data_IF_930364591693
#
_entry.id   IF_930364591693
#
_cell.length_a   1.000
_cell.length_b   1.000
_cell.length_c   1.000
_cell.angle_alpha   90.00
_cell.angle_beta   90.00
_cell.angle_gamma   90.00
#
_symmetry.space_group_name_H-M   'P 1'
#
loop_
_entity.id
_entity.type
_entity.pdbx_description
1 polymer ?
#
# COMPACT_ATOMS: atom_id res chain seq x y z
N UNK A 1 -5.82 -9.44 10.34
CA UNK A 1 -4.16 -8.52 10.34
C UNK A 1 -3.00 -9.76 9.90
N UNK A 2 -2.76 -10.99 10.36
CA UNK A 2 -1.97 -11.93 10.19
C UNK A 2 -1.18 -11.78 8.49
N UNK A 3 -1.99 -11.48 7.81
CA UNK A 3 -1.11 -11.86 6.57
C UNK A 3 -0.44 -10.75 5.85
N UNK A 4 -1.33 -9.53 6.57
CA UNK A 4 -0.57 -8.52 6.36
C UNK A 4 0.84 -8.40 6.83
N UNK A 5 0.98 -9.06 8.03
CA UNK A 5 2.11 -8.73 8.86
C UNK A 5 2.99 -10.15 8.25
N UNK A 6 2.86 -11.17 7.63
CA UNK A 6 3.23 -11.82 7.24
C UNK A 6 3.91 -11.59 5.86
N UNK A 7 3.22 -10.93 4.89
CA UNK A 7 3.58 -10.50 3.14
C UNK A 7 4.72 -9.16 3.62
N UNK A 8 4.55 -8.53 4.85
CA UNK A 8 5.59 -7.30 4.82
C UNK A 8 6.51 -7.77 5.61
N UNK A 9 6.88 -9.41 6.38
CA UNK A 9 8.11 -9.67 6.88
C UNK A 9 8.87 -10.82 5.60
N UNK A 10 7.96 -10.92 4.93
CA UNK A 10 8.67 -12.43 4.02
C UNK A 10 8.30 -13.31 4.57
N UNK A 11 6.87 -13.53 5.16
CA UNK A 11 6.97 -14.81 5.58
C UNK A 11 5.36 -15.84 5.22
N UNK A 12 5.01 -15.28 4.17
CA UNK A 12 4.30 -15.98 3.61
C UNK A 12 4.22 -17.71 3.11
N UNK A 13 5.04 -17.89 2.18
CA UNK A 13 5.43 -18.96 1.98
C UNK A 13 5.45 -20.14 3.08
N UNK A 14 5.61 -19.74 4.52
CA UNK A 14 5.58 -20.64 5.72
C UNK A 14 4.29 -21.34 5.83
N UNK A 15 3.22 -20.24 5.45
CA UNK A 15 1.76 -20.80 5.63
C UNK A 15 1.05 -20.95 4.15
N UNK A 16 1.19 -20.71 2.91
CA UNK A 16 0.96 -20.97 1.82
C UNK A 16 1.67 -21.33 0.97
N UNK A 17 2.91 -22.11 1.26
CA UNK A 17 3.93 -23.18 0.59
C UNK A 17 4.36 -22.42 -0.50
N UNK A 18 5.31 -23.01 -1.44
CA UNK A 18 6.32 -23.00 -2.35
C UNK A 18 6.23 -21.49 -3.52
N UNK A 19 4.67 -21.70 -3.71
CA UNK A 19 4.42 -20.76 -4.87
C UNK A 19 4.84 -19.20 -4.16
N UNK A 20 5.12 -18.78 -3.10
CA UNK A 20 4.83 -17.58 -2.77
C UNK A 20 6.26 -17.03 -2.09
N UNK A 21 7.79 -18.47 -2.34
CA UNK A 21 8.69 -18.24 -2.36
C UNK A 21 9.78 -16.78 -2.75
N UNK A 22 8.92 -16.32 -4.00
CA UNK A 22 9.44 -15.36 -4.48
C UNK A 22 8.88 -14.15 -3.97
N UNK A 23 7.63 -14.05 -3.73
CA UNK A 23 7.07 -12.63 -3.21
C UNK A 23 8.04 -12.84 -1.12
N UNK A 24 7.88 -13.80 -0.98
CA UNK A 24 8.94 -13.36 0.20
C UNK A 24 10.24 -13.30 0.12
N UNK A 25 10.98 -13.68 -1.04
CA UNK A 25 12.16 -12.99 -1.45
C UNK A 25 12.36 -11.37 -1.83
N UNK A 26 11.34 -11.22 -2.54
CA UNK A 26 11.18 -9.94 -2.79
C UNK A 26 10.89 -9.10 -1.95
N UNK A 27 10.09 -9.42 -0.22
CA UNK A 27 9.80 -8.37 0.73
C UNK A 27 11.18 -8.29 1.59
N UNK A 28 11.96 -9.50 1.98
CA UNK A 28 12.97 -9.74 2.13
C UNK A 28 13.96 -8.92 1.72
N UNK A 29 14.34 -8.66 0.97
CA UNK A 29 15.06 -7.73 -0.16
C UNK A 29 14.87 -6.12 -0.19
N UNK A 30 13.61 -5.95 -0.37
CA UNK A 30 12.72 -4.67 0.36
C UNK A 30 13.44 -4.34 1.57
N UNK A 31 13.84 -5.48 2.81
CA UNK A 31 14.38 -5.40 4.24
C UNK A 31 13.49 -4.22 4.99
N UNK A 32 12.23 -4.05 4.74
CA UNK A 32 11.29 -3.80 5.17
C UNK A 32 11.02 -3.90 7.16
N UNK A 33 11.23 -5.34 7.21
CA UNK A 33 11.33 -5.56 8.98
C UNK A 33 12.85 -4.70 9.55
N UNK A 34 13.71 -4.80 9.02
CA UNK A 34 14.81 -4.55 9.89
C UNK A 34 15.08 -3.19 9.85
N UNK A 35 14.34 -2.36 8.75
CA UNK A 35 13.90 -0.86 8.68
C UNK A 35 13.02 -0.19 9.51
N UNK A 36 11.80 -1.37 9.96
CA UNK A 36 11.15 -1.11 10.81
C UNK A 36 11.36 -1.43 12.08
N UNK A 37 12.51 -1.97 12.45
CA UNK A 37 12.77 -2.37 13.69
C UNK A 37 13.92 -1.31 14.33
N UNK A 38 15.04 -1.08 12.95
CA UNK A 38 15.20 0.78 13.20
C UNK A 38 14.71 1.91 13.51
N UNK A 39 13.77 2.03 12.85
CA UNK A 39 12.24 2.64 13.09
C UNK A 39 11.72 3.29 14.01
N UNK A 40 11.50 2.35 14.69
CA UNK A 40 10.88 1.63 16.20
C UNK A 40 11.69 2.37 17.36
N UNK A 41 12.98 1.96 17.04
CA UNK A 41 13.89 2.06 18.14
C UNK A 41 14.16 3.95 18.01
N UNK A 42 14.05 3.98 17.04
CA UNK A 42 14.39 6.06 17.19
C UNK A 42 13.07 7.03 17.57
N UNK A 43 11.79 5.99 17.63
CA UNK A 43 10.79 7.00 18.10
C UNK A 43 10.84 7.29 19.82
N UNK A 44 10.42 8.70 19.52
CA UNK A 44 9.99 8.56 20.92
C UNK A 44 8.74 8.17 21.85
N UNK A 45 8.89 7.71 23.13
CA UNK A 45 8.13 6.70 23.39
C UNK A 45 7.03 7.72 24.47
N UNK A 46 7.41 9.17 24.75
CA UNK A 46 6.46 9.87 25.09
C UNK A 46 5.73 10.81 23.95
N UNK A 47 5.76 10.33 22.63
CA UNK A 47 4.91 11.10 22.07
C UNK A 47 3.24 10.98 21.90
N UNK A 48 2.33 11.79 21.40
CA UNK A 48 1.04 11.00 21.30
C UNK A 48 1.01 10.19 20.12
N UNK A 49 1.93 10.18 19.34
CA UNK A 49 1.82 9.04 18.23
C UNK A 49 1.87 7.78 18.72
N UNK A 50 3.06 7.72 19.74
CA UNK A 50 3.75 6.17 20.68
C UNK A 50 2.35 5.66 21.12
N UNK A 51 2.17 6.56 22.26
CA UNK A 51 1.00 6.28 23.00
C UNK A 51 -0.24 5.88 22.15
N UNK A 52 -0.68 6.56 21.19
CA UNK A 52 -1.37 5.91 20.56
C UNK A 52 -1.45 4.53 19.73
N UNK A 53 -0.10 4.48 18.91
CA UNK A 53 0.11 2.96 18.36
C UNK A 53 0.01 1.96 19.64
N UNK A 54 0.92 2.25 20.78
CA UNK A 54 0.28 1.49 22.31
C UNK A 54 -0.64 1.31 22.26
N UNK A 55 -1.92 2.05 22.64
CA UNK A 55 -3.07 1.52 23.06
C UNK A 55 -3.65 0.46 22.52
N UNK A 56 -3.21 1.02 20.63
CA UNK A 56 -4.24 0.41 19.38
C UNK A 56 -3.87 -1.25 19.48
N UNK A 57 -2.36 -1.12 19.60
CA UNK A 57 -1.36 -2.62 19.50
C UNK A 57 -2.50 -3.25 21.27
N UNK A 58 -2.42 -2.71 22.13
CA UNK A 58 -2.79 -3.39 23.58
C UNK A 58 -4.19 -4.17 23.31
N UNK A 59 -4.99 -3.18 22.35
CA UNK A 59 -6.40 -3.87 21.90
C UNK A 59 -6.29 -4.67 21.54
N UNK A 60 -5.40 -4.45 19.94
CA UNK A 60 -5.18 -5.69 19.18
C UNK A 60 -5.21 -7.23 20.15
N UNK A 61 -3.98 -7.26 20.76
CA UNK A 61 -3.00 -8.40 21.48
C UNK A 61 -4.13 -8.27 22.47
N UNK A 62 -5.36 -8.15 23.09
CA UNK A 62 -6.10 -8.24 24.14
C UNK A 62 -7.39 -9.01 23.50
N UNK A 63 -7.49 -8.51 22.19
CA UNK A 63 -8.47 -9.25 21.44
C UNK A 63 -8.05 -11.00 21.47
N UNK A 64 -6.83 -10.72 20.44
CA UNK A 64 -5.99 -11.95 20.14
C UNK A 64 -6.23 -13.07 21.02
N UNK A 65 -5.84 -12.53 22.47
CA UNK A 65 -5.89 -13.49 23.88
C UNK A 65 -6.89 -13.45 24.39
N UNK A 66 -7.88 -13.06 24.14
CA UNK A 66 -9.23 -13.19 25.17
C UNK A 66 -10.30 -13.99 24.02
N UNK A 67 -9.84 -14.54 22.82
CA UNK A 67 -11.48 -14.73 21.54
C UNK A 67 -10.68 -15.89 20.93
N UNK A 68 -11.78 -16.66 20.79
CA UNK A 68 -11.39 -17.76 19.82
C UNK A 68 -10.79 -17.13 18.41
N UNK A 69 -9.81 -17.86 17.67
CA UNK A 69 -9.40 -17.51 16.45
C UNK A 69 -10.05 -17.83 15.43
N UNK A 70 -9.70 -17.40 14.48
CA UNK A 70 -10.61 -17.16 13.05
C UNK A 70 -9.85 -18.53 12.29
N UNK A 71 -11.00 -19.40 11.99
CA UNK A 71 -10.34 -21.06 11.77
C UNK A 71 -9.91 -21.08 10.68
N UNK A 72 -9.23 -20.11 9.72
CA UNK A 72 -7.95 -19.84 9.00
C UNK A 72 -6.76 -20.22 9.62
N UNK A 73 -6.87 -19.94 11.00
CA UNK A 73 -5.49 -20.20 11.91
C UNK A 73 -5.19 -21.69 12.58
N UNK A 74 -6.47 -22.23 12.59
CA UNK A 74 -6.36 -24.21 12.41
C UNK A 74 -5.85 -24.72 11.36
N UNK A 75 -6.59 -24.21 9.74
CA UNK A 75 -6.60 -24.94 8.94
C UNK A 75 -4.88 -24.77 8.10
N UNK A 76 -4.53 -23.51 8.22
CA UNK A 76 -3.29 -22.96 8.40
C UNK A 76 -2.15 -23.49 9.22
N UNK A 77 -2.63 -23.81 10.81
CA UNK A 77 -1.56 -24.35 11.29
C UNK A 77 -0.94 -23.06 12.23
N UNK A 78 -1.41 -21.91 11.94
CA UNK A 78 -0.95 -20.60 12.56
C UNK A 78 -1.16 -20.72 14.16
N UNK A 79 -0.29 -20.50 14.76
CA UNK A 79 0.59 -20.05 15.67
C UNK A 79 0.28 -19.01 16.12
N UNK A 80 -0.51 -18.22 17.06
CA UNK A 80 -0.97 -16.81 17.29
C UNK A 80 0.23 -16.15 17.93
N UNK A 81 1.03 -14.87 17.37
CA UNK A 81 1.74 -13.94 18.19
C UNK A 81 1.47 -12.69 18.39
N UNK A 82 1.82 -11.86 19.55
CA UNK A 82 1.54 -10.81 20.01
C UNK A 82 1.71 -9.64 18.48
N UNK A 83 1.23 -9.01 18.11
CA UNK A 83 1.42 -7.65 17.43
C UNK A 83 2.54 -6.55 17.99
N UNK A 84 4.19 -6.40 17.25
CA UNK A 84 4.36 -5.24 17.76
C UNK A 84 4.17 -3.86 17.02
N UNK A 85 5.09 -3.11 17.47
CA UNK A 85 5.24 -1.89 16.62
C UNK A 85 5.89 -2.25 15.52
N UNK A 86 7.17 -2.65 15.55
CA UNK A 86 7.55 -3.05 14.22
C UNK A 86 6.82 -3.59 13.37
N UNK A 87 5.89 -4.66 13.84
CA UNK A 87 4.90 -5.50 12.75
C UNK A 87 4.05 -4.03 12.00
N UNK A 88 3.59 -3.27 12.82
CA UNK A 88 2.60 -2.16 12.02
C UNK A 88 3.56 -1.19 11.05
N UNK A 89 5.04 -0.47 11.40
CA UNK A 89 5.56 -0.03 10.57
C UNK A 89 6.19 -0.92 9.72
N UNK A 90 6.05 -2.10 9.34
CA UNK A 90 6.82 -3.09 8.23
C UNK A 90 5.35 -3.30 7.81
N UNK A 91 3.70 -3.35 8.34
CA UNK A 91 2.81 -3.45 7.32
C UNK A 91 2.60 -1.73 6.52
N UNK A 92 3.02 -0.90 7.38
CA UNK A 92 2.92 0.76 6.48
C UNK A 92 4.16 0.56 5.12
N UNK A 93 5.01 -0.12 5.34
CA UNK A 93 6.46 -0.06 4.44
C UNK A 93 5.56 -1.05 3.09
N UNK A 94 5.00 -2.18 3.84
CA UNK A 94 4.32 -2.99 2.48
C UNK A 94 3.18 -2.42 1.57
N UNK A 95 2.42 -1.47 2.58
CA UNK A 95 0.85 -0.22 1.87
C UNK A 95 1.78 0.33 0.87
N UNK A 96 2.95 0.94 1.25
CA UNK A 96 3.34 1.91 0.29
C UNK A 96 4.07 1.29 -0.75
N UNK A 97 4.75 0.04 -0.64
CA UNK A 97 5.04 -0.37 -1.86
C UNK A 97 4.03 -0.77 -2.77
N UNK A 98 2.74 -1.37 -2.09
CA UNK A 98 1.25 -1.89 -2.69
C UNK A 98 0.84 -1.33 -4.00
N UNK A 99 0.77 0.27 -3.69
CA UNK A 99 0.69 1.75 -4.56
C UNK A 99 1.64 1.87 -5.05
N UNK A 100 2.51 1.79 -5.13
CA UNK A 100 3.74 2.03 -5.89
C UNK A 100 4.01 1.26 -7.41
N UNK A 101 2.86 1.34 -8.22
CA UNK A 101 2.70 1.18 -9.36
C UNK A 101 3.94 1.47 -10.53
N UNK A 102 5.10 2.20 -10.20
CA UNK A 102 5.47 3.03 -10.95
C UNK A 102 6.95 1.57 -11.00
N UNK A 103 6.88 0.51 -9.82
CA UNK A 103 8.11 -0.03 -9.86
C UNK A 103 7.91 -1.48 -10.57
N UNK A 104 6.39 -1.49 -10.90
CA UNK A 104 6.11 -2.37 -12.30
C UNK A 104 6.50 -2.25 -13.45
N UNK A 105 6.00 -0.70 -13.58
CA UNK A 105 6.17 -0.12 -14.93
C UNK A 105 7.50 0.43 -15.79
N UNK A 106 8.26 1.06 -14.78
CA UNK A 106 9.42 2.09 -14.85
C UNK A 106 10.23 0.91 -15.38
N UNK A 107 10.63 -0.11 -15.07
CA UNK A 107 11.87 -1.41 -15.39
C UNK A 107 11.35 -1.28 -17.34
N UNK A 108 10.69 -2.08 -17.44
CA UNK A 108 9.63 -2.46 -18.53
C UNK A 108 9.81 -1.34 -19.69
N UNK A 109 8.87 -0.02 -19.50
CA UNK A 109 9.40 1.16 -19.84
C UNK A 109 10.82 2.01 -20.58
N UNK A 110 11.60 1.67 -19.31
CA UNK A 110 13.35 1.64 -19.40
C UNK A 110 13.84 0.99 -20.28
N UNK A 111 13.25 -0.48 -20.05
CA UNK A 111 13.45 -1.56 -20.95
C UNK A 111 13.59 -1.23 -22.58
N UNK A 112 11.73 -0.64 -22.81
CA UNK A 112 11.83 -0.31 -23.95
C UNK A 112 12.61 0.72 -24.47
N UNK A 113 12.53 2.24 -23.90
CA UNK A 113 13.40 3.04 -24.37
C UNK A 113 14.56 2.88 -24.60
N UNK A 114 15.78 1.86 -24.24
CA UNK A 114 16.70 1.72 -24.31
C UNK A 114 16.74 0.76 -25.25
N UNK A 115 16.46 -0.10 -25.43
CA UNK A 115 16.48 -1.25 -26.57
C UNK A 115 15.92 -0.74 -27.96
N UNK A 116 14.45 -0.59 -27.67
CA UNK A 116 14.22 0.23 -29.05
C UNK A 116 13.90 1.66 -29.68
N UNK A 117 14.32 2.17 -28.47
CA UNK A 117 14.18 4.27 -28.51
C UNK A 117 13.36 4.64 -28.03
N UNK A 118 13.45 6.11 -28.13
CA UNK A 118 12.01 6.69 -27.00
C UNK A 118 10.71 7.01 -27.68
N UNK A 119 10.62 6.65 -29.26
CA UNK A 119 9.70 7.04 -29.87
C UNK A 119 8.67 6.06 -30.10
N UNK A 120 9.22 4.80 -29.45
CA UNK A 120 8.08 3.34 -29.04
C UNK A 120 7.75 3.63 -27.49
N UNK A 121 7.66 4.62 -26.73
CA UNK A 121 7.19 4.95 -25.99
C UNK A 121 5.79 5.86 -26.19
N UNK A 122 5.51 6.11 -27.37
CA UNK A 122 4.73 6.98 -27.53
C UNK A 122 3.14 6.20 -27.44
N UNK A 123 3.13 4.91 -27.74
CA UNK A 123 1.90 4.45 -27.42
C UNK A 123 1.19 4.08 -26.08
N UNK A 124 1.97 3.88 -24.78
CA UNK A 124 1.60 4.12 -23.95
C UNK A 124 1.14 5.34 -23.33
N UNK A 125 1.12 6.33 -24.16
CA UNK A 125 0.96 7.66 -23.76
C UNK A 125 0.76 8.86 -22.38
N UNK A 126 2.48 8.53 -22.27
CA UNK A 126 3.21 8.42 -20.89
C UNK A 126 3.18 10.40 -20.59
N UNK A 127 2.66 11.17 -21.37
CA UNK A 127 2.42 12.77 -20.87
C UNK A 127 1.59 12.58 -20.08
N UNK A 128 1.99 13.95 -19.31
CA UNK A 128 0.80 14.53 -18.45
C UNK A 128 -0.20 15.63 -19.24
N UNK A 129 -1.67 14.83 -18.61
CA UNK A 129 -2.57 14.99 -19.16
C UNK A 129 -3.49 15.85 -18.09
N UNK A 130 -3.10 16.87 -17.65
CA UNK A 130 -3.97 17.20 -16.35
C UNK A 130 -5.38 17.59 -16.07
N UNK A 131 -6.03 17.30 -17.53
CA UNK A 131 -7.79 17.38 -17.26
C UNK A 131 -8.09 15.72 -17.81
N UNK A 132 -6.99 14.66 -17.75
CA UNK A 132 -7.31 13.46 -18.39
C UNK A 132 -7.01 13.10 -19.98
N UNK A 133 -7.16 12.03 -20.27
CA UNK A 133 -6.97 11.83 -21.31
C UNK A 133 -8.37 11.52 -21.97
N UNK A 134 -9.06 12.63 -22.33
CA UNK A 134 -10.26 12.85 -22.81
C UNK A 134 -10.07 13.62 -23.60
N UNK A 135 -10.93 12.97 -25.24
CA UNK A 135 -10.51 13.41 -26.38
C UNK A 135 -10.98 14.89 -26.92
N UNK A 136 -10.48 15.69 -27.73
CA UNK A 136 -10.61 17.36 -27.60
C UNK A 136 -12.12 17.59 -27.71
N UNK A 137 -12.70 16.96 -27.88
CA UNK A 137 -14.31 16.97 -27.74
C UNK A 137 -14.61 17.41 -26.23
N UNK A 138 -14.44 16.43 -25.13
CA UNK A 138 -14.63 16.93 -24.12
C UNK A 138 -13.99 17.35 -23.31
N UNK A 139 -12.51 17.77 -23.98
CA UNK A 139 -11.90 18.33 -23.31
C UNK A 139 -12.60 20.22 -23.44
N UNK A 140 -12.58 20.56 -24.81
CA UNK A 140 -13.60 21.68 -24.58
C UNK A 140 -14.80 21.73 -24.03
N UNK A 141 -15.62 20.74 -23.82
CA UNK A 141 -16.73 20.71 -23.11
C UNK A 141 -16.58 21.24 -21.52
N UNK A 142 -15.58 20.50 -21.05
CA UNK A 142 -14.84 20.93 -19.78
C UNK A 142 -14.39 22.13 -19.27
N UNK A 143 -13.76 22.66 -20.29
CA UNK A 143 -13.08 23.88 -20.44
C UNK A 143 -14.36 25.17 -20.28
N UNK A 144 -15.18 24.68 -21.60
CA UNK A 144 -16.58 25.51 -21.36
C UNK A 144 -17.53 25.64 -19.90
N UNK A 145 -17.55 24.65 -19.36
CA UNK A 145 -18.21 24.37 -18.16
C UNK A 145 -17.16 24.88 -16.96
N UNK A 146 -16.09 25.42 -16.79
CA UNK A 146 -15.16 25.77 -16.21
C UNK A 146 -15.19 27.38 -16.14
N UNK A 147 -15.45 27.84 -17.06
CA UNK A 147 -15.58 29.49 -17.40
C UNK A 147 -16.44 30.24 -17.69
N UNK A 148 -17.85 29.40 -16.80
CA UNK A 148 -18.96 30.05 -16.30
C UNK A 148 -19.27 30.10 -14.78
N UNK A 149 -18.60 31.58 -14.20
CA UNK A 149 -18.86 32.25 -12.92
C UNK A 149 -20.20 31.93 -12.02
N UNK A 150 -21.39 31.75 -13.23
CA UNK A 150 -22.62 32.15 -12.88
C UNK A 150 -23.44 30.46 -12.52
N UNK A 151 -23.02 29.16 -12.65
CA UNK A 151 -23.44 28.07 -13.03
C UNK A 151 -24.57 28.09 -10.98
N UNK A 152 -25.94 28.17 -10.89
CA UNK A 152 -26.46 28.24 -10.04
C UNK A 152 -25.64 26.78 -9.18
N UNK A 153 -25.03 27.00 -7.98
CA UNK A 153 -25.34 25.84 -6.64
C UNK A 153 -26.87 25.76 -6.61
N UNK A 154 -27.17 24.91 -6.84
CA UNK A 154 -28.92 23.79 -6.61
C UNK A 154 -28.26 23.24 -5.23
N UNK A 155 -28.26 24.12 -4.29
CA UNK A 155 -28.14 23.53 -2.92
C UNK A 155 -29.24 22.33 -2.50
N UNK A 156 -28.74 21.20 -2.86
CA UNK A 156 -29.83 20.39 -2.11
C UNK A 156 -30.11 20.39 -0.80
N UNK A 157 -31.25 20.82 -0.45
CA UNK A 157 -31.83 20.88 0.66
C UNK A 157 -31.84 19.64 1.51
N UNK A 158 -31.74 19.23 2.82
CA UNK A 158 -31.62 17.91 3.53
C UNK A 158 -30.99 16.93 3.67
N UNK A 159 -29.80 17.12 4.52
CA UNK A 159 -28.77 16.40 5.50
C UNK A 159 -28.43 17.45 6.71
#
# INVERSE_FOLDING_TARGET
MEMARRIARGELAEILGERLVETDRLFRTLSLRPHAEQYVKRMDRNSPTWRALEAYLDGVNQFQAARPLPIEFDVLGIKPRPFTPEDSVAVAGYLAYSFAAAFRTEPVLTFIRDELGPKHLRIFDLEWHGLGVVGPLAETALLAQNSDPQAPHKAHPDW
#
